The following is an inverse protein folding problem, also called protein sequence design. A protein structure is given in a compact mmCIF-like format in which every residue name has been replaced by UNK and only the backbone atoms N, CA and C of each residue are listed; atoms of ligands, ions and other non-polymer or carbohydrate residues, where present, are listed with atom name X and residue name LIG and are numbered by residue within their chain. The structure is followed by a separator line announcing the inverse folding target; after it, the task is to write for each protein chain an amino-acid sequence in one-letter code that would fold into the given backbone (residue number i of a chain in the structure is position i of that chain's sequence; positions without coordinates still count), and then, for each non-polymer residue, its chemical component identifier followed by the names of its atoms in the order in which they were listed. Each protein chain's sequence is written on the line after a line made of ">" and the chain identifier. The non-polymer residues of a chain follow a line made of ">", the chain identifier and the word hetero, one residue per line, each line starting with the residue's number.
data_IF_207313604981
#
_entry.id   IF_207313604981
#
_cell.length_a   1.000
_cell.length_b   1.000
_cell.length_c   1.000
_cell.angle_alpha   90.00
_cell.angle_beta   90.00
_cell.angle_gamma   90.00
#
_symmetry.space_group_name_H-M   'P 1'
#
loop_
_entity.id
_entity.type
_entity.pdbx_description
1 polymer ?
#
# COMPACT_ATOMS: atom_id res chain seq x y z
N UNK A 1 14.85 -9.49 2.99
CA UNK A 1 14.74 -8.76 1.91
C UNK A 1 13.76 -7.58 2.13
N UNK A 2 14.48 -6.14 2.31
CA UNK A 2 13.16 -5.32 2.35
C UNK A 2 11.77 -5.44 1.69
N UNK A 3 10.80 -4.48 1.22
CA UNK A 3 9.68 -4.54 0.69
C UNK A 3 10.23 -5.81 -0.79
N UNK A 4 9.67 -6.76 -1.39
CA UNK A 4 9.75 -7.48 -2.00
C UNK A 4 9.55 -6.97 -3.34
N UNK A 5 10.56 -6.86 -4.55
CA UNK A 5 10.48 -6.22 -5.78
C UNK A 5 10.70 -4.53 -5.77
N UNK A 6 9.89 -4.02 -6.90
CA UNK A 6 10.25 -2.74 -7.43
C UNK A 6 9.26 -2.14 -7.55
N UNK A 7 8.09 -2.71 -7.87
CA UNK A 7 6.47 -1.93 -7.84
C UNK A 7 5.36 -2.46 -6.72
N UNK A 8 4.76 -1.24 -6.30
CA UNK A 8 3.61 -1.73 -5.48
C UNK A 8 2.01 -1.15 -5.77
N UNK A 9 1.16 -1.75 -5.79
CA UNK A 9 -0.28 -1.59 -5.84
C UNK A 9 -0.40 -1.61 -4.22
N UNK A 10 -1.15 -0.40 -4.18
CA UNK A 10 -1.15 0.15 -2.76
C UNK A 10 -3.04 0.37 -2.98
N UNK A 11 -3.81 -0.13 -2.23
CA UNK A 11 -4.98 0.28 -1.75
C UNK A 11 -5.47 0.29 -0.65
N UNK A 12 -6.26 1.26 -0.75
CA UNK A 12 -7.11 2.01 1.24
C UNK A 12 -8.53 2.18 0.91
N UNK A 13 -9.40 1.19 1.76
CA UNK A 13 -10.63 1.21 1.53
C UNK A 13 -11.46 1.59 3.15
N UNK A 14 -12.89 2.24 3.33
CA UNK A 14 -13.77 1.84 4.19
C UNK A 14 -14.61 1.43 3.54
N UNK A 15 -15.15 0.27 4.28
CA UNK A 15 -16.68 -0.63 4.15
C UNK A 15 -17.59 -0.40 5.12
N UNK A 16 -18.90 -0.37 4.75
CA UNK A 16 -19.79 -0.03 5.78
C UNK A 16 -20.18 -1.39 6.69
N UNK A 17 -20.52 -1.20 8.03
CA UNK A 17 -20.60 -2.19 8.75
C UNK A 17 -21.35 -3.82 8.49
N UNK A 18 -22.31 -3.34 7.65
CA UNK A 18 -23.48 -4.58 7.58
C UNK A 18 -22.82 -5.41 6.23
N UNK A 19 -21.66 -4.99 5.18
CA UNK A 19 -21.37 -5.64 4.56
C UNK A 19 -19.40 -5.89 5.11
N UNK A 20 -18.81 -5.64 6.26
CA UNK A 20 -17.92 -5.71 6.64
C UNK A 20 -17.32 -7.53 6.91
N UNK A 21 -18.24 -7.98 7.45
CA UNK A 21 -18.12 -9.67 7.44
C UNK A 21 -17.79 -10.33 6.05
N UNK A 22 -18.90 -9.92 4.96
CA UNK A 22 -18.75 -10.65 3.93
C UNK A 22 -17.18 -9.94 2.83
N UNK A 23 -16.64 -8.80 2.84
CA UNK A 23 -15.98 -8.16 2.40
C UNK A 23 -14.24 -8.80 3.06
N UNK A 24 -14.32 -9.49 4.32
CA UNK A 24 -13.27 -9.76 4.84
C UNK A 24 -13.68 -11.25 4.78
N UNK A 25 -14.43 -12.10 4.36
CA UNK A 25 -14.18 -13.42 3.48
C UNK A 25 -14.45 -13.34 2.45
N UNK A 26 -14.44 -12.32 1.90
CA UNK A 26 -14.15 -12.18 -0.03
C UNK A 26 -11.87 -12.14 -0.36
N UNK A 27 -12.22 -11.46 0.53
CA UNK A 27 -10.49 -11.42 0.76
C UNK A 27 -9.85 -12.60 1.18
N UNK A 28 -10.18 -13.38 2.05
CA UNK A 28 -9.59 -13.99 2.91
C UNK A 28 -9.48 -15.89 1.73
N UNK A 29 -10.56 -15.37 1.27
CA UNK A 29 -10.88 -16.84 0.25
C UNK A 29 -10.73 -16.79 -1.31
N UNK A 30 -10.58 -15.52 -1.87
CA UNK A 30 -10.56 -15.18 -2.96
C UNK A 30 -9.65 -14.48 -3.36
N UNK A 31 -9.68 -12.92 -2.99
CA UNK A 31 -9.02 -11.66 -3.82
C UNK A 31 -8.10 -11.53 -3.77
N UNK A 32 -7.02 -11.97 -2.10
CA UNK A 32 -5.86 -12.01 -2.01
C UNK A 32 -4.81 -12.71 -3.17
N UNK A 33 -5.44 -13.97 -2.90
CA UNK A 33 -4.39 -15.45 -4.23
C UNK A 33 -4.99 -14.64 -5.15
N UNK A 34 -6.10 -14.66 -5.90
CA UNK A 34 -6.18 -13.89 -7.09
C UNK A 34 -4.58 -13.15 -7.64
N UNK A 35 -4.76 -12.00 -6.48
CA UNK A 35 -3.90 -10.77 -7.16
C UNK A 35 -2.40 -11.28 -6.84
N UNK A 36 -1.83 -12.16 -6.65
CA UNK A 36 -0.63 -12.95 -5.71
C UNK A 36 -0.38 -13.95 -6.72
N UNK A 37 -1.44 -14.65 -7.40
CA UNK A 37 -1.25 -15.03 -8.66
C UNK A 37 -1.08 -14.52 -10.02
N UNK A 38 -1.48 -13.68 -10.28
CA UNK A 38 -0.94 -12.34 -11.08
C UNK A 38 0.62 -12.58 -11.68
N UNK A 39 0.97 -13.21 -12.92
CA UNK A 39 2.63 -13.20 -13.27
C UNK A 39 3.07 -11.52 -12.70
N UNK A 40 3.93 -11.96 -12.18
CA UNK A 40 5.10 -10.42 -11.95
C UNK A 40 4.71 -10.03 -10.30
N UNK A 41 3.50 -10.63 -9.56
CA UNK A 41 3.03 -10.20 -8.28
C UNK A 41 3.99 -11.43 -7.60
N UNK A 42 4.48 -11.07 -6.27
CA UNK A 42 5.21 -11.73 -5.44
C UNK A 42 4.69 -11.61 -4.38
N UNK A 43 4.39 -10.58 -3.63
CA UNK A 43 3.05 -10.97 -2.10
C UNK A 43 2.25 -10.05 -1.46
N UNK A 44 1.33 -10.69 -1.18
CA UNK A 44 0.24 -9.13 -0.71
C UNK A 44 0.26 -9.03 0.91
N UNK A 45 0.11 -8.48 1.34
CA UNK A 45 -0.16 -7.88 3.28
C UNK A 45 -1.13 -7.32 3.28
N UNK A 46 -2.24 -7.67 4.06
CA UNK A 46 -3.63 -7.13 4.94
C UNK A 46 -3.66 -6.56 5.73
N UNK A 47 -4.09 -5.06 6.50
CA UNK A 47 -4.11 -4.34 7.68
C UNK A 47 -5.67 -3.82 7.72
N UNK A 48 -5.80 -3.62 9.05
CA UNK A 48 -6.76 -2.82 9.37
C UNK A 48 -6.37 -1.88 10.97
N UNK A 49 -7.13 -0.86 10.20
CA UNK A 49 -6.57 0.60 10.62
C UNK A 49 -6.42 0.15 12.83
N UNK A 50 -5.53 1.10 13.32
CA UNK A 50 -5.74 0.76 14.97
C UNK A 50 -6.10 2.64 15.22
N UNK A 51 -5.37 3.00 14.39
CA UNK A 51 -5.12 5.13 14.26
C UNK A 51 -5.75 5.05 12.65
N UNK A 52 -6.63 6.48 12.34
CA UNK A 52 -6.64 6.87 11.23
C UNK A 52 -7.28 6.23 10.23
N UNK A 53 -7.59 6.94 8.90
CA UNK A 53 -8.08 6.57 7.95
C UNK A 53 -7.69 6.70 6.34
N UNK A 54 -8.28 5.33 5.16
CA UNK A 54 -9.28 4.66 5.62
C UNK A 54 -8.96 3.03 6.68
N UNK A 55 -10.14 2.47 6.78
CA UNK A 55 -9.77 1.46 7.76
C UNK A 55 -9.16 0.08 7.57
N UNK A 56 -9.11 -0.26 5.95
CA UNK A 56 -8.45 -1.60 5.55
C UNK A 56 -7.44 -0.61 4.55
N UNK A 57 -6.26 -1.19 4.60
CA UNK A 57 -5.14 -0.95 3.58
C UNK A 57 -4.54 -2.39 3.27
N UNK A 58 -4.61 -2.71 1.65
CA UNK A 58 -4.11 -4.03 1.46
C UNK A 58 -2.67 -3.14 0.47
N UNK A 59 -1.23 -3.82 0.39
CA UNK A 59 -0.50 -3.86 -0.49
C UNK A 59 0.16 -5.03 -1.42
N UNK A 60 -0.32 -5.18 -2.57
CA UNK A 60 1.10 -5.73 -3.03
C UNK A 60 1.74 -5.61 -3.83
N UNK A 61 2.96 -6.29 -3.53
CA UNK A 61 4.38 -5.93 -4.52
C UNK A 61 4.42 -6.87 -5.52
N UNK A 62 5.08 -6.07 -6.87
CA UNK A 62 5.49 -6.71 -8.22
C UNK A 62 7.22 -6.82 -8.01
N UNK A 63 7.84 -7.90 -9.12
CA UNK A 63 9.22 -7.69 -9.15
C UNK A 63 9.42 -6.94 -9.97
N UNK A 64 8.55 -6.03 -10.91
CA UNK A 64 8.89 -5.19 -11.16
C UNK A 64 8.16 -4.43 -11.35
N UNK A 65 8.00 -3.02 -12.10
CA UNK A 65 6.75 -1.82 -12.23
C UNK A 65 6.06 -2.30 -13.35
N UNK A 66 6.64 -2.69 -14.13
CA UNK A 66 6.02 -2.96 -15.68
C UNK A 66 5.03 -4.07 -15.30
N UNK A 67 4.89 -4.99 -14.05
CA UNK A 67 3.91 -5.57 -13.91
C UNK A 67 2.61 -5.32 -12.98
N UNK A 68 2.84 -3.86 -12.87
CA UNK A 68 1.60 -3.31 -12.72
C UNK A 68 0.72 -2.89 -13.80
N UNK A 69 1.38 -2.81 -15.25
CA UNK A 69 0.74 -2.69 -16.00
C UNK A 69 0.67 -3.62 -17.53
N UNK A 70 1.38 -4.90 -17.24
CA UNK A 70 1.40 -6.36 -17.72
C UNK A 70 0.03 -6.25 -18.08
N UNK A 71 -0.08 -7.06 -19.46
CA UNK A 71 -0.95 -7.89 -20.08
C UNK A 71 -1.77 -8.88 -19.31
N UNK A 72 -1.60 -9.58 -18.49
CA UNK A 72 -1.70 -10.24 -17.40
C UNK A 72 -2.64 -9.62 -16.48
N UNK A 73 -1.84 -8.52 -15.97
CA UNK A 73 -2.13 -7.83 -14.52
C UNK A 73 -4.13 -6.88 -15.08
N UNK A 74 -4.20 -6.52 -16.47
CA UNK A 74 -5.17 -6.28 -17.10
C UNK A 74 -6.13 -6.85 -17.40
N UNK A 75 -5.32 -8.05 -18.12
CA UNK A 75 -6.92 -9.36 -18.24
C UNK A 75 -7.22 -9.67 -16.64
N UNK A 76 -6.98 -9.93 -16.09
CA UNK A 76 -7.11 -10.00 -14.30
C UNK A 76 -8.24 -8.98 -13.90
N UNK A 77 -7.90 -7.46 -14.32
CA UNK A 77 -8.33 -6.79 -13.88
C UNK A 77 -10.28 -7.09 -14.64
N UNK A 78 -10.11 -6.95 -15.99
CA UNK A 78 -10.99 -7.37 -16.77
C UNK A 78 -12.09 -8.62 -16.57
N UNK A 79 -11.63 -9.87 -16.14
CA UNK A 79 -11.69 -10.89 -15.80
C UNK A 79 -12.39 -10.95 -14.38
N UNK A 80 -12.92 -10.16 -13.58
CA UNK A 80 -13.53 -10.41 -12.39
C UNK A 80 -14.62 -10.79 -11.98
N UNK A 81 -14.28 -11.57 -10.71
CA UNK A 81 -15.55 -12.52 -10.21
C UNK A 81 -16.34 -11.67 -10.13
N UNK A 82 -18.20 -11.96 -10.25
CA UNK A 82 -19.34 -11.35 -9.72
C UNK A 82 -18.89 -11.34 -8.28
N UNK A 83 -18.22 -12.09 -7.31
CA UNK A 83 -18.19 -11.31 -6.17
C UNK A 83 -17.10 -10.65 -5.55
N UNK A 84 -16.02 -10.67 -6.79
CA UNK A 84 -15.13 -9.78 -6.44
C UNK A 84 -15.94 -7.91 -7.13
N UNK A 85 -17.11 -7.78 -8.54
CA UNK A 85 -17.37 -6.57 -8.64
C UNK A 85 -18.25 -6.29 -7.42
N UNK A 86 -19.20 -7.32 -6.61
CA UNK A 86 -20.28 -7.08 -5.98
C UNK A 86 -19.40 -5.86 -4.53
N UNK A 87 -18.20 -6.89 -4.29
CA UNK A 87 -17.09 -6.27 -3.05
C UNK A 87 -16.54 -4.85 -3.41
N UNK A 88 -16.33 -4.72 -4.40
CA UNK A 88 -15.36 -3.54 -5.16
C UNK A 88 -16.18 -2.20 -5.24
N UNK A 89 -17.72 -2.73 -5.26
CA UNK A 89 -18.93 -1.54 -5.78
C UNK A 89 -19.50 -0.77 -4.58
N UNK A 90 -19.30 -2.01 -3.41
CA UNK A 90 -19.14 -1.31 -1.89
C UNK A 90 -18.14 -0.61 -1.38
N UNK A 91 -17.08 -0.08 -1.77
CA UNK A 91 -15.67 0.69 -1.61
C UNK A 91 -16.23 2.15 -1.03
N UNK A 92 -15.89 2.50 -0.09
CA UNK A 92 -15.56 4.05 0.21
C UNK A 92 -14.44 4.53 0.81
N UNK A 93 -14.53 5.93 0.14
CA UNK A 93 -13.40 6.35 0.41
C UNK A 93 -11.66 5.42 -0.31
N UNK A 94 -12.16 5.33 -1.40
CA UNK A 94 -10.96 4.18 -1.70
C UNK A 94 -9.73 5.32 -2.10
N UNK A 95 -8.48 4.68 -2.08
CA UNK A 95 -7.16 5.10 -2.26
C UNK A 95 -6.14 4.26 -2.99
N UNK A 96 -5.87 4.76 -4.41
CA UNK A 96 -5.29 3.71 -4.96
C UNK A 96 -4.06 4.28 -5.95
N UNK A 97 -2.50 3.52 -5.61
CA UNK A 97 -2.11 3.88 -5.61
C UNK A 97 -1.31 2.58 -6.78
N UNK A 98 -0.55 2.99 -7.88
CA UNK A 98 0.11 2.24 -8.62
C UNK A 98 2.01 2.73 -8.30
N UNK A 99 2.67 2.59 -8.10
CA UNK A 99 4.09 3.46 -7.43
C UNK A 99 5.26 2.60 -7.63
N UNK A 100 6.18 2.93 -7.66
CA UNK A 100 7.52 2.78 -7.68
C UNK A 100 8.19 2.74 -6.38
N UNK A 101 8.66 1.11 -5.63
CA UNK A 101 9.51 1.43 -4.48
C UNK A 101 10.73 1.93 -4.93
N UNK A 102 11.08 3.51 -4.28
CA UNK A 102 11.85 4.72 -4.83
C UNK A 102 13.04 4.55 -3.37
N UNK A 103 12.84 4.07 -2.01
CA UNK A 103 13.85 3.60 -0.84
C UNK A 103 13.06 2.68 -0.34
N UNK A 104 13.68 1.35 -0.04
CA UNK A 104 13.59 0.46 0.70
C UNK A 104 14.97 0.14 1.54
N UNK A 105 14.89 0.18 2.70
CA UNK A 105 15.75 0.16 3.69
C UNK A 105 15.09 -1.11 5.06
N UNK A 106 16.20 -1.32 5.55
CA UNK A 106 16.29 -2.57 6.91
C UNK A 106 15.17 -3.89 5.97
N UNK A 107 14.92 -5.32 6.84
CA UNK A 107 14.72 -6.32 6.44
C UNK A 107 13.46 -6.74 6.87
N UNK A 108 12.56 -7.50 6.11
CA UNK A 108 11.04 -7.97 7.17
C UNK A 108 9.70 -6.51 7.07
N UNK A 109 8.80 -7.45 7.39
CA UNK A 109 7.61 -6.43 8.15
C UNK A 109 7.20 -6.74 9.81
N UNK A 110 6.88 -6.30 10.10
CA UNK A 110 6.68 -6.34 11.59
C UNK A 110 4.66 -6.21 11.69
N UNK A 111 4.34 -6.25 12.73
CA UNK A 111 2.88 -6.15 13.43
C UNK A 111 2.02 -5.23 12.88
N UNK A 112 2.60 -4.13 12.84
CA UNK A 112 2.48 -2.76 12.80
C UNK A 112 2.83 -2.13 12.12
N UNK A 113 2.36 -1.37 10.71
CA UNK A 113 2.98 -0.57 9.88
C UNK A 113 2.09 0.92 9.71
N UNK A 114 3.11 1.89 10.02
CA UNK A 114 2.74 3.52 9.98
C UNK A 114 2.77 3.75 8.35
N UNK A 115 1.39 4.37 7.91
CA UNK A 115 1.78 5.01 6.66
C UNK A 115 1.68 6.57 6.51
N UNK A 116 2.23 7.25 6.01
CA UNK A 116 2.42 8.67 5.79
C UNK A 116 1.90 9.24 4.56
N UNK A 117 0.78 9.39 4.19
CA UNK A 117 0.77 10.18 2.29
C UNK A 117 0.77 11.53 2.24
N UNK A 118 1.71 11.72 1.20
CA UNK A 118 2.54 12.53 1.19
C UNK A 118 2.07 13.31 -0.10
N UNK A 119 1.81 14.65 -0.27
CA UNK A 119 1.64 15.24 -1.68
C UNK A 119 2.72 16.27 -2.18
N UNK A 120 3.69 15.74 -3.04
CA UNK A 120 4.78 16.08 -3.19
C UNK A 120 4.27 17.62 -4.30
N UNK A 121 5.06 18.76 -4.08
CA UNK A 121 5.10 19.99 -4.70
C UNK A 121 6.24 19.93 -5.07
N UNK A 122 7.48 20.12 -4.71
CA UNK A 122 9.06 19.67 -4.96
C UNK A 122 9.38 18.25 -4.72
N UNK A 123 9.33 17.15 -5.63
CA UNK A 123 9.91 16.00 -5.93
C UNK A 123 11.14 15.61 -5.68
N UNK A 124 12.50 16.64 -5.83
CA UNK A 124 13.54 16.02 -5.47
C UNK A 124 13.69 16.59 -4.38
N UNK A 125 13.62 18.09 -3.62
CA UNK A 125 13.57 18.31 -2.43
C UNK A 125 13.07 17.36 -1.26
N UNK A 126 11.36 17.21 -1.69
CA UNK A 126 11.14 15.79 -0.73
C UNK A 126 11.94 14.46 -0.64
N UNK A 127 11.99 14.36 -1.70
CA UNK A 127 13.28 12.78 -1.71
C UNK A 127 14.39 12.83 -1.22
N UNK A 128 15.31 13.97 -1.27
CA UNK A 128 16.08 14.13 -0.63
C UNK A 128 15.59 14.52 0.80
N UNK A 129 15.08 15.09 1.18
CA UNK A 129 14.73 15.04 2.80
C UNK A 129 13.88 14.05 3.14
N UNK A 130 13.81 12.93 2.77
CA UNK A 130 13.09 11.22 3.48
C UNK A 130 14.09 10.01 2.80
N UNK A 131 15.02 10.69 1.83
CA UNK A 131 16.61 10.07 2.22
C UNK A 131 17.15 9.85 3.28
N UNK A 132 17.55 10.66 4.01
CA UNK A 132 18.12 10.46 5.74
C UNK A 132 16.94 10.16 6.35
N UNK A 133 16.17 10.10 6.73
CA UNK A 133 14.82 9.94 7.26
C UNK A 133 14.67 8.78 7.14
N UNK A 134 14.34 7.98 6.33
CA UNK A 134 13.95 6.57 6.38
C UNK A 134 15.62 5.49 6.23
N UNK A 135 15.53 5.49 7.83
CA UNK A 135 16.61 5.03 8.20
C UNK A 135 16.40 4.32 9.17
N UNK A 136 16.14 2.38 9.06
CA UNK A 136 15.67 1.94 10.68
C UNK A 136 16.70 2.04 11.50
N UNK A 137 18.14 2.02 11.19
CA UNK A 137 19.13 1.28 11.49
C UNK A 137 19.75 1.91 13.42
N UNK A 138 18.77 2.77 14.11
CA UNK A 138 18.92 3.71 15.17
C UNK A 138 17.59 3.56 15.85
N UNK A 139 16.68 2.68 15.21
CA UNK A 139 14.93 3.01 15.62
C UNK A 139 14.67 1.25 16.22
N UNK A 140 14.53 1.59 17.80
CA UNK A 140 14.48 0.35 18.38
C UNK A 140 12.77 -0.11 18.18
N UNK A 141 12.50 -1.19 17.68
CA UNK A 141 11.13 -1.97 17.17
C UNK A 141 10.79 -1.79 16.00
N UNK A 142 11.61 -1.13 14.57
CA UNK A 142 11.43 -0.82 13.36
C UNK A 142 11.86 -1.55 12.59
N UNK A 143 11.62 -2.28 11.45
CA UNK A 143 12.28 -3.36 11.25
C UNK A 143 12.71 -3.15 9.60
N UNK A 144 11.95 -1.97 9.33
CA UNK A 144 11.85 -1.69 8.01
C UNK A 144 11.38 -0.34 7.50
N UNK A 145 11.38 0.44 6.39
CA UNK A 145 11.63 2.13 6.26
C UNK A 145 11.16 2.26 4.66
N UNK A 146 10.10 2.56 4.11
CA UNK A 146 10.05 2.60 2.67
C UNK A 146 9.52 3.97 1.91
N UNK A 147 10.10 4.51 1.02
CA UNK A 147 8.80 5.28 -0.22
C UNK A 147 8.58 4.56 -1.08
N UNK A 148 7.30 4.97 -1.38
CA UNK A 148 6.44 5.01 -2.84
C UNK A 148 6.13 6.05 -3.85
N UNK A 149 6.41 5.97 -4.66
CA UNK A 149 6.56 7.19 -5.67
C UNK A 149 5.52 6.86 -6.64
N UNK A 150 4.17 7.46 -6.30
CA UNK A 150 3.10 6.74 -7.40
C UNK A 150 3.23 7.52 -8.37
N UNK A 151 2.95 6.27 -9.97
CA UNK A 151 2.49 6.82 -11.23
C UNK A 151 1.29 7.19 -11.29
N UNK A 152 1.01 8.60 -11.53
CA UNK A 152 -0.22 9.51 -12.02
C UNK A 152 -1.04 8.71 -12.84
N UNK A 153 -0.36 8.36 -13.81
CA UNK A 153 -1.37 7.68 -15.10
C UNK A 153 -2.07 6.40 -15.29
N UNK A 154 -1.49 5.37 -14.08
CA UNK A 154 -1.52 4.24 -13.56
C UNK A 154 -2.74 4.32 -12.18
N UNK A 155 -2.39 5.64 -11.61
CA UNK A 155 -3.07 5.68 -10.52
C UNK A 155 -4.40 6.14 -10.21
N UNK A 156 -5.03 6.05 -11.84
CA UNK A 156 -6.13 6.05 -12.33
C UNK A 156 -7.09 5.57 -11.62
N UNK A 157 -8.52 5.90 -11.66
CA UNK A 157 -9.60 5.03 -11.28
C UNK A 157 -9.31 3.42 -12.13
N UNK A 158 -9.98 2.64 -11.84
CA UNK A 158 -10.53 1.16 -12.46
C UNK A 158 -11.81 1.56 -13.01
N UNK A 159 -11.83 2.52 -13.83
CA UNK A 159 -13.68 2.61 -14.43
C UNK A 159 -13.77 3.28 -15.73
N UNK A 160 -14.96 2.86 -16.47
CA UNK A 160 -15.23 3.80 -18.12
C UNK A 160 -16.06 4.93 -17.98
N UNK A 161 -15.94 5.50 -17.20
CA UNK A 161 -16.09 6.79 -17.12
C UNK A 161 -15.17 7.66 -17.05
N UNK A 162 -14.48 8.16 -18.13
CA UNK A 162 -13.72 9.17 -18.58
C UNK A 162 -13.73 10.30 -17.27
N UNK A 163 -14.92 10.32 -16.85
CA UNK A 163 -14.61 11.91 -16.10
C UNK A 163 -14.33 11.56 -14.53
N UNK A 164 -13.94 10.08 -14.28
CA UNK A 164 -13.83 9.50 -12.99
C UNK A 164 -12.17 10.81 -12.86
N UNK A 165 -11.85 10.73 -11.60
CA UNK A 165 -10.49 11.61 -11.15
C UNK A 165 -10.19 11.00 -9.84
N UNK A 166 -8.64 10.68 -9.79
CA UNK A 166 -8.06 11.03 -8.53
C UNK A 166 -7.21 11.71 -8.20
N UNK A 167 -7.86 12.41 -7.51
CA UNK A 167 -6.94 13.88 -7.13
C UNK A 167 -5.33 13.41 -6.18
N UNK A 168 -5.55 11.90 -5.65
CA UNK A 168 -4.57 11.67 -5.20
C UNK A 168 -3.20 10.65 -6.03
N UNK A 169 -3.67 10.74 -7.37
CA UNK A 169 -3.02 9.65 -7.94
C UNK A 169 -1.28 10.00 -8.15
N UNK A 170 -0.96 11.39 -7.93
CA UNK A 170 0.13 11.34 -7.88
C UNK A 170 1.29 11.55 -6.20
N UNK A 171 -0.14 10.90 -5.51
CA UNK A 171 0.75 11.27 -3.85
C UNK A 171 1.68 10.04 -3.68
N UNK A 172 2.79 10.12 -3.02
CA UNK A 172 3.74 9.68 -1.93
C UNK A 172 3.24 8.97 -1.31
N UNK A 173 3.90 7.79 -0.25
CA UNK A 173 3.52 7.14 0.83
C UNK A 173 4.65 6.69 1.27
N UNK A 174 5.22 7.05 2.47
CA UNK A 174 6.14 6.26 3.10
C UNK A 174 5.76 5.27 3.95
N UNK A 175 6.24 4.63 4.38
CA UNK A 175 5.38 3.03 5.11
C UNK A 175 6.74 3.05 6.14
N UNK A 176 6.47 2.56 7.03
CA UNK A 176 7.15 2.02 8.48
C UNK A 176 6.50 1.11 9.14
N UNK A 177 7.51 -0.14 8.98
CA UNK A 177 7.24 -1.59 9.21
C UNK A 177 7.84 -1.22 11.08
N UNK A 178 7.05 -2.13 11.99
CA UNK A 178 7.63 -1.74 13.64
C UNK A 178 7.03 -2.88 13.99
N UNK A 179 7.78 -3.56 14.95
CA UNK A 179 7.11 -4.99 16.07
C UNK A 179 5.94 -4.18 16.92
N UNK A 180 5.35 -3.42 16.58
CA UNK A 180 4.28 -2.36 17.51
C UNK A 180 4.06 -1.07 16.95
N UNK A 181 3.01 -0.83 17.41
CA UNK A 181 2.22 0.36 17.12
C UNK A 181 2.86 1.64 17.89
N UNK A 182 3.59 1.16 19.34
CA UNK A 182 4.34 2.59 19.96
C UNK A 182 5.54 2.73 19.36
N UNK A 183 6.19 1.80 19.12
CA UNK A 183 7.70 1.57 18.21
C UNK A 183 7.22 2.68 17.02
N UNK A 184 6.22 2.30 16.45
CA UNK A 184 6.12 2.77 14.85
C UNK A 184 5.23 4.23 15.18
N UNK A 185 4.94 4.47 15.91
CA UNK A 185 4.24 6.24 16.13
C UNK A 185 5.35 6.94 16.77
N UNK A 186 6.41 6.29 17.71
CA UNK A 186 7.59 6.94 18.04
C UNK A 186 8.67 7.69 16.58
N UNK A 187 8.59 7.00 15.69
CA UNK A 187 9.42 6.39 14.73
C UNK A 187 9.12 7.57 13.86
N UNK A 188 7.42 7.62 13.45
CA UNK A 188 6.62 8.85 12.68
C UNK A 188 7.16 9.87 13.12
N UNK A 189 7.22 10.10 15.09
CA UNK A 189 6.92 11.51 15.32
C UNK A 189 8.53 11.94 15.36
N UNK A 190 10.03 11.22 15.27
CA UNK A 190 11.01 11.00 15.12
C UNK A 190 11.69 11.65 13.80
N UNK A 191 11.00 10.75 12.73
CA UNK A 191 11.54 10.62 11.33
C UNK A 191 10.91 11.68 10.35
N UNK A 192 9.78 11.91 10.58
CA UNK A 192 8.91 12.70 9.74
C UNK A 192 8.19 14.37 10.41
N UNK A 193 9.30 14.96 11.53
CA UNK A 193 8.87 15.87 11.87
C UNK A 193 9.97 17.25 11.08
N UNK A 194 10.15 16.73 9.88
CA UNK A 194 11.10 17.62 8.82
C UNK A 194 10.07 18.69 8.27
N UNK A 195 9.92 20.11 8.05
CA UNK A 195 9.61 21.08 7.96
C UNK A 195 8.50 20.65 5.98
N UNK A 196 9.87 20.06 5.47
CA UNK A 196 9.42 19.53 3.98
C UNK A 196 8.42 18.88 3.83
N UNK A 197 8.77 17.58 5.01
CA UNK A 197 7.51 16.30 4.91
C UNK A 197 6.38 16.74 4.96
N UNK A 198 6.28 17.25 6.64
CA UNK A 198 5.03 18.11 7.27
C UNK A 198 4.06 19.33 6.22
N UNK A 199 4.90 19.70 5.53
CA UNK A 199 4.11 20.37 4.78
C UNK A 199 3.42 19.50 3.00
N UNK A 200 4.46 18.52 2.89
CA UNK A 200 3.47 17.76 1.85
C UNK A 200 2.49 16.86 2.37
N UNK A 201 2.51 16.34 3.78
CA UNK A 201 1.32 15.55 4.70
C UNK A 201 -0.26 15.92 4.56
N UNK A 202 -0.54 15.12 3.85
CA UNK A 202 -2.04 14.78 3.24
C UNK A 202 -2.71 13.83 4.77
N UNK A 203 -2.44 13.09 5.23
CA UNK A 203 -2.70 12.44 6.29
C UNK A 203 -1.60 11.12 6.68
N UNK A 204 -1.85 10.36 7.56
CA UNK A 204 -1.38 9.32 8.50
C UNK A 204 -1.93 8.37 8.94
N UNK A 205 -1.37 7.12 9.49
CA UNK A 205 -2.16 6.02 9.74
C UNK A 205 -1.25 5.04 10.45
N UNK A 206 -1.85 4.29 11.73
CA UNK A 206 -1.14 3.06 11.73
C UNK A 206 -1.95 2.12 12.06
N UNK A 207 -1.45 0.90 11.14
CA UNK A 207 -2.14 -0.55 11.15
C UNK A 207 -1.35 -1.61 11.75
N UNK A 208 -2.47 -2.51 11.98
CA UNK A 208 -2.27 -3.68 12.21
C UNK A 208 -1.99 -4.77 11.14
N UNK A 209 -1.11 -5.61 10.99
CA UNK A 209 -1.17 -6.75 10.31
C UNK A 209 -1.99 -7.85 10.54
N UNK A 210 -2.95 -8.05 9.16
CA UNK A 210 -4.13 -9.27 9.39
C UNK A 210 -3.28 -9.81 8.95
N UNK A 211 -3.03 -9.86 7.94
CA UNK A 211 -2.28 -11.51 7.25
C UNK A 211 -1.77 -11.37 6.34
N UNK A 212 -0.79 -11.89 5.98
CA UNK A 212 -0.06 -11.49 4.26
C UNK A 212 0.21 -13.26 3.66
N UNK A 213 0.38 -12.99 2.38
CA UNK A 213 0.37 -14.67 1.49
C UNK A 213 1.66 -13.90 0.34
N UNK A 214 2.62 -14.93 0.67
CA UNK A 214 3.66 -15.24 -0.78
C UNK A 214 3.52 -15.70 -1.95
N UNK A 215 3.54 -15.42 -3.35
CA UNK A 215 3.54 -15.98 -4.28
C UNK A 215 3.98 -18.08 -4.00
N UNK A 216 4.70 -18.12 -3.58
CA UNK A 216 5.60 -19.31 -2.76
C UNK A 216 4.68 -20.33 -2.22
N UNK A 217 3.74 -19.66 -1.25
CA UNK A 217 2.17 -20.44 -0.53
C UNK A 217 1.28 -20.66 -1.29
N UNK A 218 1.06 -19.99 -2.38
CA UNK A 218 -0.09 -20.71 -3.45
C UNK A 218 0.77 -21.92 -4.16
N UNK A 219 -0.34 -22.69 -4.00
CA UNK A 219 -0.03 -24.54 -4.34
C UNK A 219 -0.27 -23.99 -6.05
N UNK A 220 0.92 -24.99 -6.55
CA UNK A 220 1.00 -25.04 -8.08
C UNK A 220 0.33 -26.55 -8.41
N UNK A 221 -0.79 -25.62 -9.27
CA UNK A 221 -1.79 -26.56 -9.81
C UNK A 221 -1.32 -27.73 -11.00
#
# INVERSE_FOLDING_TARGET
>A
MPLAGQGMLLTSMDIDASHEAEFNRWYDREHLEERVAIDGFLEARRYVAQEGRPKYLSLYSTGTFEALDSPAYRTALANQTDWSKANIARFRNMIRAVARITISRGQGRGAALGIVRLRPVDKDKLRTALRDQLDPAKLDGIVSMHLLESDPALSKPITDDPSASNPGAGDWFVLIDGTDVNAVSKAMAARLGEAAVKSATISSGIYHLMWDLAKSEIPRG
#
